data_IF_867159163141
#
_entry.id   IF_867159163141
#
_cell.length_a   1.000
_cell.length_b   1.000
_cell.length_c   1.000
_cell.angle_alpha   90.00
_cell.angle_beta   90.00
_cell.angle_gamma   90.00
#
_symmetry.space_group_name_H-M   'P 1'
#
loop_
_entity.id
_entity.type
_entity.pdbx_description
1 polymer ?
#
# COMPACT_ATOMS: atom_id res chain seq x y z
N UNK A 1 -20.09 49.91 -53.64
CA UNK A 1 -20.32 50.92 -52.75
C UNK A 1 -19.09 50.57 -51.64
N UNK A 2 -17.99 50.99 -52.62
CA UNK A 2 -16.90 50.77 -51.15
C UNK A 2 -16.45 51.92 -50.93
N UNK A 3 -15.78 52.82 -49.56
CA UNK A 3 -14.64 52.07 -49.07
C UNK A 3 -14.49 51.90 -47.42
N UNK A 4 -13.29 50.44 -47.63
CA UNK A 4 -11.99 50.53 -47.19
C UNK A 4 -11.47 52.19 -46.66
N UNK A 5 -10.97 51.29 -44.98
CA UNK A 5 -9.77 52.50 -44.37
C UNK A 5 -9.43 51.86 -43.45
N UNK A 6 -8.31 51.07 -43.35
CA UNK A 6 -7.10 51.27 -42.51
C UNK A 6 -6.10 51.63 -42.72
N UNK A 7 -5.07 52.42 -42.43
CA UNK A 7 -4.61 52.76 -40.82
C UNK A 7 -4.33 54.34 -40.31
N UNK A 8 -3.71 54.21 -38.77
CA UNK A 8 -2.82 54.63 -38.64
C UNK A 8 -2.22 54.22 -37.81
N UNK A 9 -0.99 54.39 -37.79
CA UNK A 9 0.50 53.89 -36.76
C UNK A 9 0.49 54.94 -35.74
N UNK A 10 -0.19 54.93 -34.31
CA UNK A 10 1.50 55.10 -33.42
C UNK A 10 1.67 54.09 -32.45
N UNK A 11 3.26 53.74 -33.10
CA UNK A 11 4.78 52.87 -32.53
C UNK A 11 4.63 53.95 -31.52
N UNK A 12 4.32 53.96 -30.09
CA UNK A 12 4.95 54.11 -29.02
C UNK A 12 6.00 52.88 -28.80
N UNK A 13 7.07 53.12 -29.06
CA UNK A 13 8.23 52.31 -28.11
C UNK A 13 8.21 52.94 -27.10
N UNK A 14 8.56 52.17 -25.91
CA UNK A 14 8.81 52.39 -24.97
C UNK A 14 9.94 51.07 -24.17
N UNK A 15 11.09 51.09 -23.77
CA UNK A 15 12.01 50.21 -24.33
C UNK A 15 11.89 48.90 -23.33
N UNK A 16 11.81 47.46 -23.99
CA UNK A 16 12.42 46.65 -23.13
C UNK A 16 13.53 46.66 -22.30
N UNK A 17 14.07 47.15 -21.48
CA UNK A 17 14.88 46.66 -20.63
C UNK A 17 14.75 46.17 -19.26
N UNK A 18 14.86 44.84 -19.02
CA UNK A 18 14.68 44.26 -17.96
C UNK A 18 14.28 42.98 -17.75
N UNK A 19 13.89 41.60 -18.91
CA UNK A 19 13.90 40.86 -19.04
C UNK A 19 15.48 39.72 -18.70
N UNK A 20 16.04 39.48 -18.29
CA UNK A 20 16.95 38.83 -17.57
C UNK A 20 17.30 38.49 -16.37
N UNK A 21 16.48 39.08 -15.16
CA UNK A 21 17.05 38.68 -13.50
C UNK A 21 15.52 38.16 -13.01
N UNK A 22 14.45 37.58 -13.51
CA UNK A 22 13.75 36.99 -12.92
C UNK A 22 13.36 35.77 -12.97
N UNK A 23 13.99 35.01 -14.11
CA UNK A 23 13.86 33.56 -14.46
C UNK A 23 14.80 32.31 -13.29
N UNK A 24 16.02 32.82 -12.84
CA UNK A 24 16.83 32.53 -11.83
C UNK A 24 16.18 32.42 -9.98
N UNK A 25 15.40 33.30 -10.03
CA UNK A 25 15.18 33.58 -8.33
C UNK A 25 13.75 32.29 -8.35
N UNK A 26 13.03 31.79 -9.21
CA UNK A 26 11.77 31.26 -8.96
C UNK A 26 12.23 29.61 -8.74
N UNK A 27 13.08 29.69 -9.31
CA UNK A 27 13.48 28.01 -9.55
C UNK A 27 14.51 27.62 -8.89
N UNK A 28 14.81 28.45 -7.87
CA UNK A 28 15.69 28.28 -6.41
C UNK A 28 15.07 27.81 -5.02
N UNK A 29 13.80 28.57 -5.09
CA UNK A 29 12.88 28.05 -4.16
C UNK A 29 12.22 26.75 -4.03
N UNK A 30 11.72 26.05 -5.52
CA UNK A 30 11.23 25.13 -5.54
C UNK A 30 12.24 23.14 -5.38
N UNK A 31 13.78 24.50 -4.87
CA UNK A 31 15.24 23.31 -4.36
C UNK A 31 14.98 22.76 -3.05
N UNK A 32 13.80 23.60 -2.31
CA UNK A 32 13.76 22.84 -0.64
C UNK A 32 13.41 22.01 -0.81
N UNK A 33 14.25 20.83 -0.90
CA UNK A 33 14.43 19.41 -0.32
C UNK A 33 12.78 18.44 -0.79
N UNK A 34 13.81 17.99 -2.23
CA UNK A 34 12.88 16.83 -2.48
C UNK A 34 13.50 15.56 -2.16
N UNK A 35 12.35 15.58 -0.57
CA UNK A 35 12.36 14.34 -0.44
C UNK A 35 10.70 13.89 -0.95
N UNK A 36 10.60 14.05 -2.16
CA UNK A 36 9.68 13.24 -3.10
C UNK A 36 9.46 12.08 -2.99
N UNK A 37 8.86 11.86 -2.45
CA UNK A 37 8.33 10.07 -2.63
C UNK A 37 7.52 9.39 -3.71
N UNK A 38 8.70 9.06 -4.74
CA UNK A 38 7.96 8.36 -5.91
C UNK A 38 6.95 6.74 -5.63
N UNK A 39 5.64 6.93 -5.46
CA UNK A 39 5.47 5.75 -5.91
C UNK A 39 5.59 5.04 -6.91
N UNK A 40 5.87 3.83 -6.87
CA UNK A 40 6.90 3.00 -7.89
C UNK A 40 5.85 2.12 -8.05
N UNK A 41 4.79 1.88 -8.92
CA UNK A 41 3.83 0.70 -9.48
C UNK A 41 4.61 -0.30 -10.58
N UNK A 42 4.82 -1.55 -9.86
CA UNK A 42 5.14 -2.56 -10.38
C UNK A 42 4.34 -3.17 -10.86
N UNK A 43 3.75 -4.27 -11.83
CA UNK A 43 2.84 -5.02 -12.15
C UNK A 43 3.62 -6.63 -11.45
N UNK A 44 2.96 -6.70 -11.16
CA UNK A 44 3.14 -8.48 -10.39
C UNK A 44 3.33 -9.58 -11.50
N UNK A 45 3.80 -10.11 -12.46
CA UNK A 45 3.87 -11.11 -13.22
C UNK A 45 4.02 -12.35 -13.15
N UNK A 46 3.14 -13.43 -12.66
CA UNK A 46 3.03 -14.23 -11.98
C UNK A 46 3.36 -15.36 -13.51
N UNK A 47 5.06 -15.98 -12.93
CA UNK A 47 5.17 -16.99 -13.73
C UNK A 47 6.37 -16.72 -14.17
N UNK A 48 6.77 -15.35 -14.16
CA UNK A 48 8.41 -14.64 -14.47
C UNK A 48 8.89 -14.28 -12.96
N UNK A 49 9.88 -15.51 -12.03
CA UNK A 49 10.20 -14.73 -10.99
C UNK A 49 10.46 -14.15 -10.85
N UNK A 50 10.70 -13.29 -10.02
CA UNK A 50 11.00 -11.78 -9.51
C UNK A 50 12.55 -11.57 -10.42
N UNK A 51 13.75 -12.34 -10.15
CA UNK A 51 14.90 -11.99 -10.62
C UNK A 51 14.66 -12.15 -12.52
N UNK A 52 13.66 -12.07 -12.98
CA UNK A 52 13.73 -12.12 -14.17
C UNK A 52 13.01 -10.97 -14.70
N UNK A 53 12.84 -10.61 -14.10
CA UNK A 53 11.75 -8.80 -14.33
C UNK A 53 12.41 -7.91 -14.18
N UNK A 54 12.73 -6.74 -15.34
CA UNK A 54 13.58 -5.98 -15.32
C UNK A 54 12.57 -4.96 -14.57
N UNK A 55 12.66 -4.68 -13.37
CA UNK A 55 11.82 -3.81 -12.73
C UNK A 55 11.57 -2.25 -13.02
N UNK A 56 12.78 -1.25 -13.65
CA UNK A 56 13.10 -0.46 -13.70
C UNK A 56 12.00 -0.30 -15.24
N UNK A 57 12.04 -1.22 -16.15
CA UNK A 57 11.39 -0.99 -17.11
C UNK A 57 9.80 -0.82 -16.45
N UNK A 58 9.32 -1.31 -15.97
CA UNK A 58 7.92 -1.32 -14.98
C UNK A 58 7.17 -0.28 -14.29
N UNK A 59 7.94 0.52 -14.00
CA UNK A 59 8.06 1.68 -12.95
C UNK A 59 7.34 2.46 -14.17
N UNK A 60 6.14 3.11 -14.12
CA UNK A 60 5.31 4.03 -14.70
C UNK A 60 5.72 5.52 -14.60
N UNK A 61 6.12 5.58 -15.91
CA UNK A 61 7.11 7.02 -16.35
C UNK A 61 8.49 6.81 -16.11
N UNK A 62 8.89 5.61 -16.48
CA UNK A 62 10.33 5.24 -16.63
C UNK A 62 10.85 5.42 -18.13
N UNK A 63 11.43 6.19 -18.17
CA UNK A 63 12.67 6.51 -19.59
C UNK A 63 14.05 5.88 -19.14
N UNK A 64 15.03 5.80 -19.98
CA UNK A 64 16.07 6.01 -19.74
C UNK A 64 17.00 7.54 -19.43
N UNK A 65 16.34 8.22 -19.12
CA UNK A 65 17.20 9.68 -18.78
C UNK A 65 16.66 9.65 -17.44
N UNK A 66 15.23 9.11 -16.79
CA UNK A 66 14.58 9.07 -15.56
C UNK A 66 15.64 7.60 -14.44
N UNK A 67 15.84 6.96 -15.13
CA UNK A 67 17.06 5.56 -15.16
C UNK A 67 18.02 6.15 -14.83
N UNK A 68 18.66 7.31 -15.34
CA UNK A 68 19.77 7.76 -15.35
C UNK A 68 20.31 8.69 -14.27
N UNK A 69 18.91 8.78 -13.45
CA UNK A 69 19.07 9.73 -12.36
C UNK A 69 19.24 9.18 -10.99
N UNK A 70 19.00 8.02 -11.86
CA UNK A 70 18.94 6.94 -9.61
C UNK A 70 20.19 6.30 -9.28
N UNK A 71 20.54 6.97 -8.34
CA UNK A 71 22.67 6.03 -7.82
C UNK A 71 22.04 4.87 -7.39
N UNK A 72 23.11 3.99 -7.55
CA UNK A 72 23.14 2.68 -7.72
C UNK A 72 22.47 2.32 -6.71
N UNK A 73 22.65 2.64 -5.62
CA UNK A 73 21.84 2.86 -3.75
C UNK A 73 20.20 2.80 -4.25
N UNK A 74 19.45 3.53 -4.61
CA UNK A 74 18.31 3.53 -5.01
C UNK A 74 17.48 2.48 -5.74
N UNK A 75 18.38 1.99 -7.19
CA UNK A 75 18.08 1.19 -7.57
C UNK A 75 18.19 -0.37 -7.06
N UNK A 76 19.34 -0.59 -5.81
CA UNK A 76 19.44 -1.44 -5.15
C UNK A 76 18.20 -1.63 -3.93
N UNK A 77 17.92 -0.24 -3.83
CA UNK A 77 16.62 -0.28 -2.65
C UNK A 77 15.34 -0.54 -3.60
N UNK A 78 14.99 -0.23 -5.00
CA UNK A 78 13.83 -0.57 -6.02
C UNK A 78 13.76 -1.89 -5.65
N UNK A 79 14.68 -2.66 -6.31
CA UNK A 79 14.41 -3.91 -6.34
C UNK A 79 14.56 -4.74 -5.36
N UNK A 80 14.97 -4.39 -3.73
CA UNK A 80 15.00 -5.25 -2.45
C UNK A 80 12.97 -4.87 -2.18
N UNK A 81 12.67 -3.69 -2.64
CA UNK A 81 11.62 -3.50 -1.94
C UNK A 81 10.49 -4.29 -2.89
N UNK A 82 11.00 -4.46 -4.49
CA UNK A 82 10.12 -5.51 -5.14
C UNK A 82 10.24 -6.59 -4.96
N UNK A 83 11.22 -7.06 -4.61
CA UNK A 83 11.37 -8.72 -4.43
C UNK A 83 10.50 -9.08 -2.63
N UNK A 84 10.98 -8.10 -2.22
CA UNK A 84 9.78 -8.54 -0.57
C UNK A 84 8.34 -8.27 -0.86
N UNK A 85 8.49 -7.38 -1.81
CA UNK A 85 6.78 -6.95 -2.27
C UNK A 85 6.10 -8.38 -3.30
N UNK A 86 6.68 -8.79 -3.64
CA UNK A 86 6.81 -9.75 -4.54
C UNK A 86 6.04 -11.50 -3.88
N UNK A 87 7.35 -11.25 -3.03
CA UNK A 87 7.15 -12.75 -1.89
C UNK A 87 5.82 -12.78 -1.16
N UNK A 88 5.65 -11.21 -0.31
CA UNK A 88 4.38 -11.10 0.07
C UNK A 88 3.37 -11.09 -0.71
N UNK A 89 2.79 -10.58 -1.74
CA UNK A 89 1.82 -10.82 -2.14
C UNK A 89 1.76 -12.27 -2.65
N UNK A 90 2.62 -13.08 -3.18
CA UNK A 90 2.72 -14.05 -3.49
C UNK A 90 1.60 -15.31 -2.01
N UNK A 91 2.68 -14.56 -1.31
CA UNK A 91 2.11 -15.29 0.09
C UNK A 91 0.22 -15.38 0.07
N UNK A 92 -0.09 -13.86 0.05
CA UNK A 92 -1.65 -13.66 -0.07
C UNK A 92 -2.22 -14.17 -1.23
N UNK A 93 -1.61 -14.34 -2.35
CA UNK A 93 -2.19 -14.89 -3.61
C UNK A 93 -2.63 -16.36 -3.35
N UNK A 94 -1.46 -17.36 -2.85
CA UNK A 94 -1.45 -18.65 -2.42
C UNK A 94 -2.32 -18.66 -1.61
N UNK A 95 -2.36 -18.18 -0.24
CA UNK A 95 -3.41 -18.68 0.70
C UNK A 95 -4.66 -17.90 0.22
N UNK A 96 -5.33 -16.73 -0.73
CA UNK A 96 -6.23 -16.73 -1.75
C UNK A 96 -6.71 -18.01 -3.04
N UNK A 97 -5.50 -18.50 -3.81
CA UNK A 97 -6.06 -19.61 -4.51
C UNK A 97 -6.14 -20.92 -3.73
N UNK A 98 -5.45 -20.99 -2.59
CA UNK A 98 -6.34 -22.08 -1.52
C UNK A 98 -7.51 -21.83 -0.84
N UNK A 99 -7.91 -20.61 -0.09
CA UNK A 99 -9.22 -20.46 -0.21
C UNK A 99 -10.23 -20.53 -1.39
N UNK A 100 -9.99 -20.17 -2.32
CA UNK A 100 -11.33 -20.27 -3.32
C UNK A 100 -11.39 -21.74 -4.09
N UNK A 101 -10.19 -22.56 -3.51
CA UNK A 101 -10.56 -24.08 -3.91
C UNK A 101 -11.33 -24.61 -2.88
N UNK A 102 -10.63 -24.10 -1.54
CA UNK A 102 -11.35 -24.51 -0.51
C UNK A 102 -12.52 -24.48 -0.08
N UNK A 103 -12.89 -23.25 -0.53
CA UNK A 103 -14.84 -22.74 -0.61
C UNK A 103 -15.64 -23.87 -1.37
N UNK A 104 -14.85 -24.49 -2.19
CA UNK A 104 -15.50 -25.42 -3.33
C UNK A 104 -15.34 -26.89 -3.18
N UNK A 105 -14.85 -27.13 -1.58
CA UNK A 105 -15.74 -28.79 -1.12
C UNK A 105 -14.81 -29.60 -0.15
N UNK A 106 -13.97 -28.58 0.53
CA UNK A 106 -12.61 -29.53 1.79
C UNK A 106 -12.26 -28.38 2.40
N UNK A 107 -13.11 -27.68 3.12
CA UNK A 107 -12.03 -26.55 3.85
C UNK A 107 -12.19 -27.09 5.73
N UNK A 108 -11.48 -26.74 6.57
CA UNK A 108 -11.86 -26.62 7.83
C UNK A 108 -13.09 -26.11 7.94
N UNK A 109 -13.94 -26.21 8.42
CA UNK A 109 -15.50 -25.81 8.69
C UNK A 109 -15.81 -24.53 8.91
N UNK A 110 -14.66 -24.31 9.73
CA UNK A 110 -14.44 -22.67 10.68
C UNK A 110 -13.56 -21.60 9.62
N UNK A 111 -12.31 -22.13 8.75
CA UNK A 111 -12.17 -21.09 7.80
C UNK A 111 -13.34 -20.56 6.34
N UNK A 112 -13.74 -21.94 6.31
CA UNK A 112 -14.94 -21.10 5.38
C UNK A 112 -16.11 -20.16 5.57
N UNK A 113 -16.02 -20.24 6.78
CA UNK A 113 -17.16 -19.05 8.01
C UNK A 113 -16.38 -18.34 8.31
N UNK A 114 -15.67 -17.81 7.93
CA UNK A 114 -14.52 -17.13 8.58
C UNK A 114 -15.22 -15.65 7.91
N UNK A 115 -15.81 -14.58 8.96
CA UNK A 115 -16.15 -13.42 8.31
C UNK A 115 -15.34 -12.66 8.43
N UNK A 116 -14.12 -12.21 8.61
CA UNK A 116 -12.86 -11.30 8.37
C UNK A 116 -12.64 -11.97 6.98
N UNK A 117 -12.14 -12.62 6.53
CA UNK A 117 -10.79 -13.16 5.33
C UNK A 117 -11.59 -12.11 3.70
N UNK A 118 -13.11 -12.10 3.66
CA UNK A 118 -14.09 -11.15 2.27
C UNK A 118 -14.19 -9.94 3.01
N UNK A 119 -13.90 -9.37 4.26
CA UNK A 119 -13.64 -8.02 4.18
C UNK A 119 -12.57 -7.57 4.30
N UNK A 120 -11.39 -8.05 4.89
CA UNK A 120 -10.13 -7.94 4.69
C UNK A 120 -9.88 -8.00 3.20
N UNK A 121 -9.99 -8.49 2.10
CA UNK A 121 -9.92 -8.75 0.87
C UNK A 121 -10.64 -7.34 0.51
N UNK A 122 -11.65 -7.47 0.91
CA UNK A 122 -12.14 -5.84 0.02
C UNK A 122 -11.39 -4.74 0.91
N UNK A 123 -10.99 -4.69 1.80
CA UNK A 123 -9.95 -3.43 1.94
C UNK A 123 -8.90 -3.51 1.83
N UNK A 124 -8.13 -4.33 1.25
CA UNK A 124 -7.12 -4.88 0.51
C UNK A 124 -7.47 -3.94 -0.89
N UNK A 125 -8.37 -4.22 -1.14
CA UNK A 125 -8.62 -4.15 -2.78
C UNK A 125 -8.48 -2.13 -3.00
N UNK A 126 -10.08 -1.89 -1.69
CA UNK A 126 -10.14 -0.27 -1.29
C UNK A 126 -9.01 0.42 -1.20
N UNK A 127 -7.68 -0.17 -0.18
CA UNK A 127 -6.38 0.70 0.10
C UNK A 127 -5.63 0.97 -1.27
N UNK A 128 -5.62 -0.07 -2.10
CA UNK A 128 -4.67 0.01 -3.04
C UNK A 128 -4.98 0.78 -4.27
N UNK A 129 -6.66 0.58 -4.07
CA UNK A 129 -7.24 1.69 -5.26
C UNK A 129 -6.94 3.33 -4.89
N UNK A 130 -7.22 3.38 -3.51
CA UNK A 130 -7.29 4.85 -3.14
C UNK A 130 -5.66 5.34 -2.88
N UNK A 131 -4.85 4.14 -3.74
CA UNK A 131 -3.53 5.12 -3.60
C UNK A 131 -3.25 5.28 -5.48
N UNK A 132 -4.63 4.99 -6.06
CA UNK A 132 -4.46 5.59 -7.24
C UNK A 132 -4.38 7.32 -7.85
N UNK A 133 -4.37 7.69 -9.04
CA UNK A 133 -4.71 9.19 -9.16
C UNK A 133 -5.67 9.22 -9.39
N UNK A 134 -6.49 9.82 -8.64
CA UNK A 134 -5.93 11.31 -7.77
C UNK A 134 -6.07 10.44 -6.70
N UNK A 135 -4.73 10.86 -5.78
CA UNK A 135 -5.24 9.97 -4.10
C UNK A 135 -6.23 10.14 -3.12
N UNK A 136 -6.05 9.20 -2.44
CA UNK A 136 -7.52 9.45 -1.26
C UNK A 136 -6.48 8.93 -0.06
N UNK A 137 -4.91 9.51 0.54
CA UNK A 137 -4.21 8.76 1.50
C UNK A 137 -5.01 8.37 3.07
N UNK A 138 -6.27 9.58 3.54
CA UNK A 138 -7.07 8.99 4.53
C UNK A 138 -7.37 7.58 4.14
N UNK A 139 -8.04 7.46 3.02
CA UNK A 139 -8.62 6.35 2.78
C UNK A 139 -7.69 5.18 2.60
N UNK A 140 -6.61 5.14 1.95
CA UNK A 140 -5.83 3.93 2.05
C UNK A 140 -5.36 4.20 3.18
N UNK A 141 -4.89 5.01 3.97
CA UNK A 141 -4.28 4.59 5.43
C UNK A 141 -5.91 3.81 6.32
N UNK A 142 -7.13 4.25 6.44
CA UNK A 142 -8.03 3.80 6.71
C UNK A 142 -8.10 2.13 6.55
N UNK A 143 -7.94 1.96 5.23
CA UNK A 143 -8.70 0.18 4.55
C UNK A 143 -7.41 -0.55 5.03
N UNK A 144 -6.07 -0.06 4.88
CA UNK A 144 -4.92 -0.48 5.28
C UNK A 144 -5.33 -1.10 6.77
N UNK A 145 -5.18 -0.19 7.76
CA UNK A 145 -5.38 -0.33 9.04
C UNK A 145 -6.17 -1.74 9.24
N UNK A 146 -7.87 -1.32 8.58
CA UNK A 146 -8.63 -2.42 8.55
C UNK A 146 -8.69 -3.84 7.79
N UNK A 147 -7.56 -3.62 6.80
CA UNK A 147 -7.48 -4.90 6.23
C UNK A 147 -6.47 -5.47 7.20
N UNK A 148 -5.01 -5.20 8.07
CA UNK A 148 -3.91 -5.57 8.45
C UNK A 148 -5.54 -6.59 10.06
N UNK A 149 -6.04 -5.64 10.43
CA UNK A 149 -7.01 -6.01 11.85
C UNK A 149 -7.79 -7.17 11.56
N UNK A 150 -8.16 -7.22 9.86
CA UNK A 150 -9.41 -8.56 9.90
C UNK A 150 -8.45 -9.44 9.45
N UNK A 151 -7.18 -9.65 9.00
CA UNK A 151 -6.28 -10.61 8.98
C UNK A 151 -6.06 -11.45 10.07
N UNK A 152 -5.44 -10.09 11.17
CA UNK A 152 -5.39 -10.87 12.45
C UNK A 152 -6.42 -11.10 12.99
N UNK A 153 -7.69 -10.91 12.94
CA UNK A 153 -9.14 -11.43 13.79
C UNK A 153 -8.99 -12.89 13.16
N UNK A 154 -8.82 -13.03 12.01
CA UNK A 154 -9.35 -14.52 11.33
C UNK A 154 -7.91 -15.41 11.37
N UNK A 155 -6.87 -15.04 11.91
CA UNK A 155 -6.04 -16.02 12.46
C UNK A 155 -6.41 -16.21 13.76
N UNK A 156 -7.40 -15.41 14.84
CA UNK A 156 -7.63 -15.63 16.01
C UNK A 156 -9.22 -16.65 15.95
N UNK A 157 -9.96 -16.05 14.61
CA UNK A 157 -11.21 -16.89 14.71
C UNK A 157 -10.83 -18.57 13.49
N UNK A 158 -9.83 -18.26 12.94
CA UNK A 158 -10.04 -19.82 12.30
C UNK A 158 -9.01 -21.04 12.81
N UNK A 159 -7.68 -19.90 13.30
CA UNK A 159 -6.64 -20.97 14.48
C UNK A 159 -6.29 -20.94 15.45
N UNK A 160 -7.19 -20.19 16.06
CA UNK A 160 -6.96 -20.00 17.37
C UNK A 160 -8.87 -20.43 18.18
N UNK A 161 -9.68 -20.42 17.20
CA UNK A 161 -10.58 -21.47 17.38
C UNK A 161 -11.69 -20.11 18.04
N UNK A 162 -10.94 -18.39 18.44
CA UNK A 162 -11.87 -17.88 19.42
C UNK A 162 -13.27 -17.79 18.07
N UNK A 163 -14.46 -17.43 19.11
CA UNK A 163 -15.45 -16.92 18.70
C UNK A 163 -15.79 -15.85 17.85
N UNK A 164 -16.29 -15.45 17.29
CA UNK A 164 -17.00 -14.58 16.20
C UNK A 164 -17.01 -13.09 17.44
N UNK A 165 -17.84 -13.65 18.52
CA UNK A 165 -18.79 -12.56 19.92
C UNK A 165 -17.67 -12.27 20.29
N UNK A 166 -16.53 -13.15 20.99
CA UNK A 166 -15.62 -12.92 21.72
C UNK A 166 -14.44 -11.96 20.95
N UNK A 167 -14.45 -12.47 19.76
CA UNK A 167 -13.02 -11.10 19.35
C UNK A 167 -13.77 -9.87 19.62
N UNK A 168 -14.81 -9.79 18.94
CA UNK A 168 -15.92 -8.34 19.39
C UNK A 168 -15.49 -7.59 20.50
N UNK A 169 -15.66 -8.61 21.58
CA UNK A 169 -15.64 -8.16 22.88
C UNK A 169 -14.15 -7.70 23.46
N UNK A 170 -13.50 -9.12 23.20
CA UNK A 170 -12.29 -8.52 23.70
C UNK A 170 -11.46 -7.92 23.28
N UNK A 171 -11.38 -8.16 22.09
CA UNK A 171 -10.25 -7.22 21.19
C UNK A 171 -10.76 -5.89 20.38
N UNK A 172 -11.89 -5.60 20.03
CA UNK A 172 -12.55 -4.81 19.40
C UNK A 172 -11.89 -4.40 18.16
N UNK A 173 -11.28 -2.83 18.25
CA UNK A 173 -10.89 -2.49 16.92
C UNK A 173 -9.11 -2.75 17.42
N UNK A 174 -8.78 -2.96 18.54
CA UNK A 174 -7.07 -2.85 19.12
C UNK A 174 -6.11 -3.95 18.60
N UNK A 175 -5.53 -3.30 17.37
CA UNK A 175 -4.56 -4.20 16.44
C UNK A 175 -3.75 -4.59 17.98
N UNK A 176 -2.66 -3.89 18.54
CA UNK A 176 -2.10 -3.88 19.63
C UNK A 176 -2.26 -5.20 20.71
N UNK A 177 -3.33 -5.29 20.87
CA UNK A 177 -3.86 -6.18 21.80
C UNK A 177 -4.13 -7.65 21.01
N UNK A 178 -5.01 -7.51 19.87
CA UNK A 178 -4.73 -8.66 19.02
C UNK A 178 -3.34 -9.36 19.11
N UNK A 179 -2.64 -8.74 18.44
CA UNK A 179 -0.88 -9.01 18.39
C UNK A 179 -0.44 -9.25 19.98
N UNK A 180 -0.62 -8.81 20.92
CA UNK A 180 0.00 -9.20 21.79
C UNK A 180 -0.84 -10.66 22.48
N UNK A 181 -2.09 -11.36 21.61
CA UNK A 181 -2.42 -12.39 21.77
C UNK A 181 -1.62 -13.21 21.54
N UNK A 182 -1.93 -13.44 19.99
CA UNK A 182 -1.40 -13.90 19.04
C UNK A 182 0.22 -14.18 19.55
N UNK A 183 0.92 -12.97 19.14
CA UNK A 183 2.79 -13.29 19.14
C UNK A 183 3.10 -14.52 20.65
N UNK A 184 2.49 -14.63 21.70
CA UNK A 184 2.42 -15.86 22.39
C UNK A 184 2.45 -17.23 21.95
N UNK A 185 1.71 -17.52 21.22
CA UNK A 185 0.85 -18.93 19.98
C UNK A 185 1.65 -18.85 19.05
N UNK A 186 2.33 -18.07 18.52
CA UNK A 186 2.96 -18.37 17.01
C UNK A 186 4.31 -17.84 16.97
N UNK A 187 5.86 -18.86 16.80
CA UNK A 187 6.50 -18.07 16.08
C UNK A 187 7.17 -17.46 15.00
N UNK A 188 8.30 -16.67 15.29
CA UNK A 188 8.74 -16.33 14.03
C UNK A 188 8.08 -14.95 13.49
N UNK A 189 7.08 -14.27 14.45
CA UNK A 189 6.26 -13.17 14.28
C UNK A 189 6.93 -11.63 14.99
N UNK A 190 8.06 -12.15 15.65
CA UNK A 190 8.98 -10.88 16.79
C UNK A 190 8.94 -9.55 15.15
N UNK A 191 9.46 -9.99 14.04
CA UNK A 191 10.02 -8.77 12.69
C UNK A 191 8.48 -7.66 12.60
N UNK A 192 7.33 -8.56 13.05
CA UNK A 192 6.35 -7.79 12.85
C UNK A 192 5.92 -6.37 13.85
N UNK A 193 6.77 -6.68 14.74
CA UNK A 193 6.27 -5.49 16.08
C UNK A 193 6.26 -4.04 15.81
N UNK A 194 6.66 -3.86 14.89
CA UNK A 194 7.03 -2.25 13.98
C UNK A 194 6.51 -1.87 12.95
N UNK A 195 5.89 -2.95 12.10
CA UNK A 195 4.53 -2.86 11.38
C UNK A 195 3.15 -2.58 12.02
N UNK A 196 3.16 -3.51 13.38
CA UNK A 196 1.87 -3.52 14.54
C UNK A 196 1.65 -2.24 15.08
N UNK A 197 2.93 -1.85 15.48
CA UNK A 197 3.30 -0.28 16.20
C UNK A 197 2.73 0.61 14.74
N UNK A 198 3.50 0.86 13.53
CA UNK A 198 3.34 1.71 12.86
C UNK A 198 0.97 1.78 12.35
N UNK A 199 0.82 0.45 11.97
CA UNK A 199 -0.38 0.52 11.55
C UNK A 199 -1.53 0.60 13.05
N UNK A 200 -1.24 0.46 14.20
CA UNK A 200 -2.18 0.54 15.52
C UNK A 200 -2.32 2.23 15.48
N UNK A 201 -1.38 3.34 14.92
CA UNK A 201 -1.18 4.66 14.90
C UNK A 201 -2.75 5.01 14.14
N UNK A 202 -2.76 4.02 12.99
CA UNK A 202 -3.85 4.75 12.47
C UNK A 202 -4.93 4.54 13.43
N UNK A 203 -6.63 5.65 13.09
CA UNK A 203 -7.87 6.01 14.11
C UNK A 203 -8.17 6.31 12.72
N UNK A 204 -9.95 5.98 13.20
CA UNK A 204 -10.97 6.35 12.66
C UNK A 204 -10.76 7.92 13.18
N UNK A 205 -10.42 8.34 14.03
CA UNK A 205 -10.21 9.67 14.62
C UNK A 205 -9.47 10.82 13.30
N UNK A 206 -8.35 10.00 13.46
CA UNK A 206 -7.48 10.74 12.41
C UNK A 206 -8.12 10.97 11.22
N UNK A 207 -8.27 9.35 10.89
CA UNK A 207 -8.34 9.10 9.28
C UNK A 207 -9.44 9.93 8.66
N UNK A 208 -11.12 9.43 9.40
CA UNK A 208 -12.50 9.90 9.22
C UNK A 208 -13.22 11.29 9.86
N UNK A 209 -12.46 11.76 10.82
CA UNK A 209 -13.40 12.75 11.33
C UNK A 209 -12.59 13.78 11.88
N UNK A 210 -11.02 13.92 11.73
CA UNK A 210 -10.21 14.76 11.81
C UNK A 210 -9.76 15.59 10.28
N UNK A 211 -9.86 16.91 10.38
CA UNK A 211 -9.41 17.42 8.92
C UNK A 211 -7.37 17.30 8.65
N UNK A 212 -7.16 16.13 9.13
CA UNK A 212 -5.52 15.93 9.43
C UNK A 212 -5.61 15.56 8.18
N UNK A 213 -4.75 15.43 7.12
CA UNK A 213 -4.58 14.69 6.01
C UNK A 213 -3.24 13.99 6.48
N UNK A 214 -3.02 12.71 6.08
CA UNK A 214 -2.21 12.02 5.66
C UNK A 214 -1.35 12.22 4.45
N UNK A 215 -0.15 12.34 4.69
CA UNK A 215 0.85 12.99 3.68
C UNK A 215 0.82 11.22 3.31
N UNK A 216 1.48 11.67 1.56
CA UNK A 216 1.58 9.88 0.78
C UNK A 216 2.28 9.09 1.43
N UNK A 217 3.61 9.65 1.60
CA UNK A 217 4.95 8.65 2.12
C UNK A 217 4.44 7.77 3.43
N UNK A 218 3.40 8.40 3.94
CA UNK A 218 2.71 7.90 5.37
C UNK A 218 1.51 6.87 5.02
N UNK A 219 1.04 7.28 3.84
CA UNK A 219 -0.05 6.27 3.57
C UNK A 219 0.51 5.19 2.82
N UNK A 220 1.44 5.13 2.14
CA UNK A 220 2.31 4.01 1.41
C UNK A 220 3.23 3.39 2.15
N UNK A 221 3.32 4.03 3.29
CA UNK A 221 4.29 3.27 4.47
C UNK A 221 2.72 2.38 5.02
N UNK A 222 2.18 2.87 5.68
CA UNK A 222 0.96 2.09 6.59
C UNK A 222 0.61 0.88 5.31
N UNK A 223 0.63 1.21 4.41
CA UNK A 223 0.22 -0.03 2.96
C UNK A 223 0.63 -0.93 3.34
N UNK A 224 2.53 -1.01 3.25
CA UNK A 224 3.15 -1.58 2.95
C UNK A 224 3.49 -2.46 4.76
N UNK A 225 3.18 -1.77 5.82
CA UNK A 225 3.08 -2.34 7.07
C UNK A 225 2.22 -3.48 6.87
N UNK A 226 0.73 -2.91 6.74
CA UNK A 226 -0.69 -3.69 6.46
C UNK A 226 -0.53 -4.90 5.25
N UNK A 227 0.77 -4.58 4.70
CA UNK A 227 1.28 -6.19 3.32
C UNK A 227 2.14 -7.39 4.09
N UNK A 228 2.39 -6.79 5.05
CA UNK A 228 3.52 -7.64 5.76
C UNK A 228 2.88 -8.20 6.87
N UNK A 229 1.85 -7.35 7.69
CA UNK A 229 1.38 -8.62 8.43
C UNK A 229 0.49 -9.04 7.83
N UNK A 230 -0.57 -8.97 6.93
CA UNK A 230 -1.50 -9.61 6.17
C UNK A 230 -0.92 -10.85 5.35
N UNK A 231 0.14 -11.07 5.27
CA UNK A 231 1.03 -11.73 4.41
C UNK A 231 1.75 -13.05 5.64
N UNK A 232 2.05 -12.82 6.61
CA UNK A 232 2.03 -13.48 7.33
C UNK A 232 0.78 -14.49 8.49
N UNK A 233 0.13 -13.27 7.86
CA UNK A 233 -1.53 -14.03 8.52
C UNK A 233 -1.95 -15.35 7.79
N UNK A 234 -1.33 -14.86 6.28
CA UNK A 234 -2.05 -15.81 5.01
C UNK A 234 -0.98 -17.42 5.23
N UNK A 235 0.36 -16.89 5.61
CA UNK A 235 1.18 -18.52 5.37
C UNK A 235 0.34 -19.25 6.86
N UNK A 236 0.26 -18.60 8.12
CA UNK A 236 -0.27 -19.08 9.13
C UNK A 236 -1.45 -19.61 9.24
N UNK A 237 -2.59 -19.22 8.23
CA UNK A 237 -4.02 -19.61 7.82
C UNK A 237 -3.26 -20.65 6.94
N UNK A 238 -2.76 -20.58 5.61
CA UNK A 238 -2.12 -21.82 4.99
C UNK A 238 -1.93 -23.38 5.41
N UNK A 239 -0.81 -22.98 6.42
CA UNK A 239 -0.26 -23.75 7.30
C UNK A 239 -1.10 -24.97 8.28
N UNK A 240 -2.57 -23.99 8.91
CA UNK A 240 -3.05 -24.13 9.60
C UNK A 240 -3.99 -25.30 8.89
N UNK A 241 -4.96 -24.86 7.38
CA UNK A 241 -5.22 -25.65 6.18
C UNK A 241 -4.64 -27.15 5.65
N UNK A 242 -2.94 -26.94 5.88
CA UNK A 242 -2.67 -28.01 4.92
C UNK A 242 -2.52 -28.71 6.42
N UNK A 243 -2.25 -28.65 7.78
CA UNK A 243 -2.00 -29.58 9.02
C UNK A 243 -3.40 -30.26 9.00
N UNK A 244 -4.31 -29.52 8.97
CA UNK A 244 -6.08 -29.82 9.03
C UNK A 244 -6.30 -30.92 8.12
N UNK A 245 -5.68 -30.78 6.95
CA UNK A 245 -6.06 -31.60 5.93
C UNK A 245 -5.14 -33.17 6.11
N UNK A 246 -4.63 -33.26 6.82
CA UNK A 246 -3.42 -34.43 7.35
C UNK A 246 -3.88 -35.47 8.19
N UNK A 247 -4.76 -34.87 9.14
CA UNK A 247 -5.30 -35.24 10.30
C UNK A 247 -6.54 -35.82 10.21
#
# INVERSE_FOLDING_TARGET
MFPSDTPNNQIQKTGAQGGVQAIAGTLASDLERLDDVYFIRIPICFGAGPHRIEVMKLVEGFTPLTGSLFTGEEIRSINRDFEEGYQLMLSIQNFQNLFNRVLSTKSPPRLASDPYLIRADRDRVIAGRSLTIPYDTNNSAFHSQQWAEKMLKSLLFSVEGIEERSIKDDFYHEIFKIWNHLKTKHEGCVHLENSIQAVSKVTMNRTRYSNEVIELREAVSIFWDSLRISAYCAENLKAHVQNSAVA
#
